data_IF_234378940255
#
_entry.id   IF_234378940255
#
_cell.length_a   1.000
_cell.length_b   1.000
_cell.length_c   1.000
_cell.angle_alpha   90.00
_cell.angle_beta   90.00
_cell.angle_gamma   90.00
#
_symmetry.space_group_name_H-M   'P 1'
#
loop_
_entity.id
_entity.type
_entity.pdbx_description
1 polymer ?
#
# COMPACT_ATOMS: atom_id res chain seq x y z
N UNK A 1 8.23 43.23 40.01
CA UNK A 1 7.27 42.07 39.39
C UNK A 1 7.13 42.37 38.63
N UNK A 2 7.66 41.04 36.94
CA UNK A 2 7.49 40.59 35.70
C UNK A 2 6.19 40.12 35.29
N UNK A 3 5.32 40.06 35.29
CA UNK A 3 4.00 39.43 34.52
C UNK A 3 4.80 38.57 33.27
N UNK A 4 4.47 36.90 33.92
CA UNK A 4 4.91 36.58 32.99
C UNK A 4 3.64 36.27 31.84
N UNK A 5 3.48 36.47 30.73
CA UNK A 5 2.25 36.40 29.43
C UNK A 5 2.71 34.80 29.19
N UNK A 6 1.85 33.88 29.27
CA UNK A 6 2.03 32.42 29.10
C UNK A 6 1.24 32.65 27.76
N UNK A 7 2.12 32.77 26.62
CA UNK A 7 1.23 32.30 25.19
C UNK A 7 0.99 30.85 25.49
N UNK A 8 -0.48 30.83 25.62
CA UNK A 8 -1.29 29.54 24.92
C UNK A 8 -0.97 29.80 23.26
N UNK A 9 -0.25 29.01 22.85
CA UNK A 9 -0.56 28.69 21.42
C UNK A 9 -1.75 27.92 21.03
N UNK A 10 -3.16 28.49 20.72
CA UNK A 10 -4.35 28.13 19.88
C UNK A 10 -3.82 27.13 18.88
N UNK A 11 -3.83 25.81 19.42
CA UNK A 11 -3.90 24.36 17.82
C UNK A 11 -4.93 23.91 17.42
N UNK A 12 -5.94 25.03 17.12
CA UNK A 12 -6.87 25.36 16.65
C UNK A 12 -6.77 25.36 14.83
N UNK A 13 -7.08 23.81 14.37
CA UNK A 13 -6.89 23.87 12.97
C UNK A 13 -6.05 23.09 12.22
N UNK A 14 -5.41 22.52 12.86
CA UNK A 14 -4.73 21.11 12.04
C UNK A 14 -5.88 20.22 11.87
N UNK A 15 -6.35 20.06 10.46
CA UNK A 15 -6.83 18.60 9.93
C UNK A 15 -6.42 18.02 10.23
N UNK A 16 -6.60 17.04 10.80
CA UNK A 16 -6.10 15.36 11.14
C UNK A 16 -6.76 14.87 9.96
N UNK A 17 -5.45 15.13 8.65
CA UNK A 17 -5.74 14.72 7.56
C UNK A 17 -4.26 13.12 7.10
N UNK A 18 -5.11 12.41 6.35
CA UNK A 18 -3.96 11.14 6.27
C UNK A 18 -4.31 10.81 4.64
N UNK A 19 -3.40 11.20 3.72
CA UNK A 19 -3.37 10.68 2.79
C UNK A 19 -2.93 9.55 2.24
N UNK A 20 -3.15 8.44 1.89
CA UNK A 20 -3.11 7.01 1.83
C UNK A 20 -3.28 6.55 0.12
N UNK A 21 -1.48 5.94 -0.38
CA UNK A 21 -2.10 5.35 -1.51
C UNK A 21 -1.01 4.07 -1.70
N UNK A 22 -1.84 3.55 -2.27
CA UNK A 22 -1.93 2.23 -2.86
C UNK A 22 -1.07 2.29 -4.67
N UNK A 23 0.08 1.61 -4.98
CA UNK A 23 0.45 1.91 -6.11
C UNK A 23 1.21 0.40 -6.11
N UNK A 24 0.92 -0.47 -7.14
CA UNK A 24 1.54 -1.70 -7.97
C UNK A 24 2.58 -0.62 -8.94
N UNK A 25 3.84 -1.24 -9.15
CA UNK A 25 4.76 -0.46 -9.23
C UNK A 25 5.49 -0.88 -10.63
N UNK A 26 5.19 -2.34 -11.14
CA UNK A 26 4.98 -3.08 -11.86
C UNK A 26 7.20 -3.15 -11.84
N UNK A 27 8.16 -3.10 -10.82
CA UNK A 27 9.46 -3.03 -10.52
C UNK A 27 9.91 -1.64 -11.21
N UNK A 28 9.05 -0.67 -11.28
CA UNK A 28 9.07 0.38 -11.76
C UNK A 28 9.66 0.08 -13.41
N UNK A 29 9.10 -0.74 -14.08
CA UNK A 29 9.27 -0.86 -15.81
C UNK A 29 7.50 -0.35 -16.55
N UNK A 30 8.16 1.36 -17.26
CA UNK A 30 7.28 2.00 -17.93
C UNK A 30 6.58 0.78 -18.61
N UNK A 31 5.30 0.57 -19.39
CA UNK A 31 4.94 -0.96 -19.51
C UNK A 31 4.95 -0.49 -21.63
N UNK A 32 5.40 0.85 -21.57
CA UNK A 32 5.43 1.07 -23.05
C UNK A 32 7.17 0.82 -23.40
N UNK A 33 7.70 0.51 -22.56
CA UNK A 33 8.83 -0.13 -22.57
C UNK A 33 9.32 -1.48 -22.34
N UNK A 34 9.73 -2.31 -22.85
CA UNK A 34 9.66 -3.83 -21.96
C UNK A 34 10.93 -4.06 -21.25
N UNK A 35 12.09 -3.13 -21.09
CA UNK A 35 13.45 -3.23 -20.59
C UNK A 35 13.99 -2.02 -20.04
N UNK A 36 13.45 -0.83 -19.48
CA UNK A 36 13.51 0.12 -19.27
C UNK A 36 13.10 0.48 -17.63
N UNK A 37 13.70 0.50 -16.62
CA UNK A 37 13.57 0.84 -15.71
C UNK A 37 13.56 2.33 -14.79
N UNK A 38 12.75 2.81 -14.89
CA UNK A 38 12.26 4.42 -14.99
C UNK A 38 11.63 4.54 -13.16
N UNK A 39 12.32 4.45 -12.14
CA UNK A 39 12.49 5.01 -10.77
C UNK A 39 11.93 6.31 -9.98
N UNK A 40 12.74 7.13 -11.55
CA UNK A 40 12.15 8.65 -11.22
C UNK A 40 10.77 8.56 -11.91
N UNK A 41 10.30 8.11 -12.06
CA UNK A 41 8.76 8.03 -12.64
C UNK A 41 8.06 7.77 -11.29
N UNK A 42 8.16 6.76 -10.80
CA UNK A 42 7.35 6.63 -9.53
C UNK A 42 7.30 7.46 -8.24
N UNK A 43 8.87 8.02 -8.32
CA UNK A 43 9.24 9.19 -7.51
C UNK A 43 8.20 10.23 -7.64
N UNK A 44 8.20 10.63 -9.13
CA UNK A 44 7.49 11.66 -9.32
C UNK A 44 5.71 11.55 -9.22
N UNK A 45 5.00 10.47 -9.29
CA UNK A 45 3.80 10.27 -9.07
C UNK A 45 3.59 10.19 -7.45
N UNK A 46 4.19 9.62 -6.74
CA UNK A 46 4.17 9.60 -5.55
C UNK A 46 4.41 10.54 -4.70
N UNK A 47 5.07 11.77 -5.46
CA UNK A 47 5.42 13.41 -5.14
C UNK A 47 4.24 14.19 -5.33
N UNK A 48 3.84 13.89 -6.20
CA UNK A 48 2.40 14.68 -7.10
C UNK A 48 0.85 14.33 -6.02
N UNK A 49 1.21 13.05 -5.31
CA UNK A 49 -0.05 12.61 -4.70
C UNK A 49 -0.08 13.24 -3.58
N UNK A 50 0.91 13.82 -3.18
CA UNK A 50 1.55 14.65 -1.90
C UNK A 50 0.98 13.27 -0.63
N UNK A 51 1.02 11.65 -1.12
CA UNK A 51 0.69 11.10 0.31
C UNK A 51 1.47 10.96 1.58
N UNK A 52 0.74 10.41 2.32
CA UNK A 52 1.78 10.77 3.87
C UNK A 52 2.11 9.04 4.25
N UNK A 53 1.27 8.04 3.27
CA UNK A 53 1.82 6.77 3.70
C UNK A 53 1.62 5.68 2.27
N UNK A 54 2.58 5.25 1.87
CA UNK A 54 2.25 4.14 0.50
C UNK A 54 2.46 2.94 0.94
N UNK A 55 1.61 2.28 0.05
CA UNK A 55 2.17 0.88 0.20
C UNK A 55 1.95 0.23 -1.46
N UNK A 56 3.47 -0.10 -1.54
CA UNK A 56 4.14 -0.59 -3.17
C UNK A 56 3.93 -2.08 -3.29
N UNK A 57 3.31 -2.50 -4.03
CA UNK A 57 3.79 -3.83 -4.78
C UNK A 57 4.86 -3.87 -6.25
N UNK A 58 5.59 -5.14 -5.98
CA UNK A 58 6.11 -5.37 -7.12
C UNK A 58 7.18 -4.84 -7.31
N UNK A 59 7.71 -4.67 -5.81
CA UNK A 59 8.95 -3.90 -5.44
C UNK A 59 10.40 -4.83 -5.71
N UNK A 60 11.54 -4.61 -6.54
CA UNK A 60 12.65 -5.33 -6.69
C UNK A 60 14.06 -4.63 -5.78
N UNK A 61 14.12 -5.54 -5.72
CA UNK A 61 15.95 -5.67 -4.32
C UNK A 61 16.93 -5.89 -5.29
N UNK A 62 18.44 -5.07 -6.22
CA UNK A 62 19.05 -5.85 -6.26
C UNK A 62 18.78 -6.92 -7.37
N UNK A 63 17.82 -7.47 -8.04
CA UNK A 63 17.86 -7.77 -9.06
C UNK A 63 18.52 -7.97 -10.54
N UNK A 64 18.37 -8.50 -11.25
CA UNK A 64 19.28 -8.48 -12.40
C UNK A 64 18.60 -7.33 -13.51
N UNK A 65 17.44 -7.75 -13.24
CA UNK A 65 16.41 -7.06 -14.63
C UNK A 65 16.12 -5.39 -14.04
N UNK A 66 16.19 -5.23 -12.92
CA UNK A 66 16.12 -3.52 -11.78
C UNK A 66 17.74 -3.21 -11.73
N UNK A 67 18.84 -4.10 -11.72
CA UNK A 67 19.89 -3.49 -11.19
C UNK A 67 20.23 -3.35 -9.74
N UNK A 68 21.43 -2.45 -9.46
CA UNK A 68 21.72 -2.55 -8.10
C UNK A 68 20.90 -1.48 -6.94
N UNK A 69 20.42 -1.59 -5.90
CA UNK A 69 19.85 -0.96 -5.13
C UNK A 69 18.69 -1.89 -4.91
N UNK A 70 17.53 -1.34 -3.49
CA UNK A 70 16.38 -1.43 -3.14
C UNK A 70 15.24 0.03 -3.92
N UNK A 71 14.97 -0.17 -4.66
CA UNK A 71 13.85 0.27 -5.49
C UNK A 71 12.54 1.39 -4.17
N UNK A 72 12.20 0.89 -3.29
CA UNK A 72 12.01 1.43 -2.18
C UNK A 72 12.21 2.10 -1.50
N UNK A 73 13.84 1.74 -1.40
CA UNK A 73 14.58 2.90 -0.27
C UNK A 73 15.09 3.88 -1.16
N UNK A 74 14.98 3.96 -2.58
CA UNK A 74 15.57 4.82 -3.29
C UNK A 74 14.56 5.89 -3.71
N UNK A 75 13.36 5.25 -3.62
CA UNK A 75 11.60 6.39 -3.69
C UNK A 75 11.73 6.97 -2.19
N UNK A 76 11.87 6.67 -1.25
CA UNK A 76 12.08 6.56 0.32
C UNK A 76 12.96 7.56 0.13
N UNK A 77 14.12 7.59 0.01
CA UNK A 77 15.38 8.90 0.12
C UNK A 77 14.76 9.93 -0.67
N UNK A 78 14.34 9.92 -2.03
CA UNK A 78 14.59 10.87 -2.39
C UNK A 78 12.72 11.75 -1.95
N UNK A 79 12.28 11.11 -1.28
CA UNK A 79 11.16 11.44 -1.05
C UNK A 79 10.90 12.29 0.89
N UNK A 80 12.17 11.31 1.82
CA UNK A 80 11.95 12.07 2.46
C UNK A 80 11.18 11.18 3.64
N UNK A 81 10.72 10.35 3.29
CA UNK A 81 10.10 8.88 4.21
C UNK A 81 10.90 7.97 4.45
N UNK A 82 10.48 6.82 5.26
CA UNK A 82 10.73 6.17 6.50
C UNK A 82 10.24 4.63 5.48
N UNK A 83 10.81 3.39 5.02
CA UNK A 83 10.88 2.67 4.39
C UNK A 83 10.98 1.17 5.31
N UNK A 84 10.05 0.40 4.82
CA UNK A 84 9.83 -1.00 5.18
C UNK A 84 9.89 -1.58 3.83
N UNK A 85 10.79 -3.07 3.71
CA UNK A 85 10.66 -3.65 2.84
C UNK A 85 9.86 -4.78 3.34
N UNK A 86 9.01 -5.99 2.52
CA UNK A 86 8.65 -7.07 2.72
C UNK A 86 9.11 -7.51 1.51
N UNK A 87 10.18 -8.55 2.14
CA UNK A 87 10.60 -9.48 0.80
C UNK A 87 9.68 -10.56 0.59
N UNK A 88 9.31 -10.82 -0.62
CA UNK A 88 8.54 -12.13 -0.50
C UNK A 88 8.78 -13.24 -1.16
N UNK A 89 10.37 -13.41 -2.11
CA UNK A 89 10.63 -14.41 -2.81
C UNK A 89 12.16 -13.77 -2.85
N UNK A 90 13.15 -14.87 -2.66
CA UNK A 90 14.89 -14.53 -3.66
C UNK A 90 14.39 -14.49 -5.33
N UNK A 91 14.67 -13.48 -6.09
CA UNK A 91 14.30 -13.50 -7.49
C UNK A 91 15.41 -12.57 -7.90
N UNK A 92 16.37 -13.56 -9.36
CA UNK A 92 17.29 -13.01 -9.94
C UNK A 92 18.34 -12.19 -9.27
N UNK A 93 19.02 -12.93 -8.63
CA UNK A 93 20.24 -12.89 -7.28
C UNK A 93 19.30 -11.63 -5.79
N UNK A 94 18.59 -10.89 -6.66
CA UNK A 94 17.86 -10.28 -5.53
C UNK A 94 16.73 -10.85 -4.66
N UNK A 95 16.49 -9.56 -4.18
CA UNK A 95 14.52 -9.74 -4.03
C UNK A 95 13.26 -9.49 -4.53
N UNK A 96 12.34 -9.77 -4.61
CA UNK A 96 11.52 -9.05 -4.87
C UNK A 96 10.18 -9.03 -3.90
N UNK A 97 9.58 -8.15 -3.69
CA UNK A 97 8.11 -8.14 -2.48
C UNK A 97 7.37 -6.76 -2.35
N UNK A 98 6.89 -6.46 -1.65
CA UNK A 98 6.18 -5.00 -1.59
C UNK A 98 6.62 -4.45 -0.15
N UNK A 99 6.07 -3.12 -0.13
CA UNK A 99 7.24 -1.84 0.12
C UNK A 99 5.85 -1.25 1.55
N UNK A 100 6.16 -0.40 2.14
CA UNK A 100 5.57 0.44 2.72
C UNK A 100 6.37 2.07 2.89
N UNK A 101 6.05 2.82 2.55
CA UNK A 101 6.81 4.02 3.20
C UNK A 101 5.85 5.08 4.29
N UNK A 102 6.44 5.65 4.72
CA UNK A 102 5.96 6.69 5.88
C UNK A 102 6.12 7.69 6.52
N UNK A 103 5.82 9.21 6.13
CA UNK A 103 6.34 10.54 6.40
C UNK A 103 6.48 10.60 7.95
N UNK A 104 5.78 9.18 8.42
CA UNK A 104 5.64 9.72 9.90
C UNK A 104 6.20 8.79 10.83
N UNK A 105 6.94 8.29 12.08
CA UNK A 105 7.78 7.50 12.81
C UNK A 105 7.40 6.12 12.28
N UNK A 106 7.99 5.49 11.85
CA UNK A 106 7.61 3.54 11.41
C UNK A 106 8.04 3.02 12.81
N UNK A 107 7.31 2.61 13.93
CA UNK A 107 7.60 2.35 15.04
C UNK A 107 8.27 0.56 15.72
N UNK A 108 7.32 -0.46 14.37
CA UNK A 108 7.60 -1.73 14.43
C UNK A 108 6.84 -1.93 13.35
N UNK A 109 7.82 -2.92 12.47
CA UNK A 109 7.33 -3.76 11.35
C UNK A 109 7.74 -5.37 11.22
N UNK A 110 6.69 -5.78 10.49
CA UNK A 110 6.79 -7.72 10.19
C UNK A 110 6.20 -7.32 8.82
N UNK A 111 6.91 -8.73 8.61
CA UNK A 111 6.66 -9.54 7.31
C UNK A 111 5.78 -11.44 7.87
N UNK A 112 4.71 -10.87 7.01
CA UNK A 112 3.83 -12.30 7.10
C UNK A 112 3.72 -13.18 5.93
N UNK A 113 4.11 -14.46 5.80
CA UNK A 113 3.86 -15.38 4.85
C UNK A 113 2.28 -15.43 4.53
N UNK A 114 2.17 -15.28 3.55
CA UNK A 114 0.74 -15.92 2.86
C UNK A 114 0.85 -17.05 2.42
N UNK A 115 -0.02 -18.41 2.93
CA UNK A 115 -0.31 -19.63 2.37
C UNK A 115 -0.27 -19.61 0.83
N UNK A 116 -0.25 -21.02 0.49
CA UNK A 116 -0.06 -21.33 -1.01
C UNK A 116 -0.33 -22.59 -1.05
N UNK A 117 -1.09 -23.31 -1.89
CA UNK A 117 -0.76 -24.76 -2.32
C UNK A 117 0.59 -25.04 -3.19
N UNK A 118 1.13 -25.81 -3.14
CA UNK A 118 2.36 -26.15 -3.63
C UNK A 118 1.86 -26.45 -5.15
N UNK A 119 0.56 -27.53 -5.17
CA UNK A 119 0.47 -28.39 -6.59
C UNK A 119 -0.02 -26.63 -7.42
N UNK A 120 -0.25 -25.77 -6.71
CA UNK A 120 -0.66 -24.80 -7.92
C UNK A 120 0.71 -23.68 -8.58
N UNK A 121 1.56 -23.93 -7.93
CA UNK A 121 2.69 -23.72 -8.63
C UNK A 121 3.01 -21.66 -8.04
N UNK A 122 1.59 -21.21 -7.78
CA UNK A 122 1.93 -19.93 -7.41
C UNK A 122 2.66 -19.35 -6.59
N UNK A 123 3.29 -17.67 -6.99
CA UNK A 123 4.64 -17.47 -6.17
C UNK A 123 4.16 -17.00 -5.10
N UNK A 124 5.01 -17.25 -3.83
CA UNK A 124 4.46 -16.93 -2.84
C UNK A 124 4.73 -15.20 -2.21
N UNK A 125 3.69 -15.17 -1.68
CA UNK A 125 2.51 -14.09 -1.28
C UNK A 125 3.03 -13.39 -0.23
N UNK A 126 3.14 -12.49 0.32
CA UNK A 126 3.34 -11.60 1.65
C UNK A 126 2.97 -10.63 2.21
N UNK A 127 2.12 -10.51 3.18
CA UNK A 127 1.64 -9.43 3.91
C UNK A 127 2.53 -8.62 4.58
N UNK A 128 3.15 -7.22 4.30
CA UNK A 128 4.05 -6.43 5.39
C UNK A 128 3.49 -5.85 6.39
N UNK A 129 3.77 -5.38 7.39
CA UNK A 129 2.59 -4.09 8.49
C UNK A 129 3.62 -3.02 9.09
N UNK A 130 2.76 -2.44 9.43
CA UNK A 130 3.62 -1.37 10.13
C UNK A 130 2.96 -0.77 11.35
N UNK A 131 3.80 -0.23 12.41
CA UNK A 131 3.14 0.55 13.26
C UNK A 131 3.78 1.68 13.15
N UNK A 132 2.55 2.59 12.29
CA UNK A 132 2.92 4.06 12.35
C UNK A 132 2.26 4.85 13.45
N UNK A 133 3.43 5.59 13.82
CA UNK A 133 2.93 7.03 15.06
C UNK A 133 2.38 8.48 13.92
N UNK A 134 1.00 8.66 14.22
CA UNK A 134 0.81 9.69 13.68
C UNK A 134 0.67 10.96 14.59
N UNK A 135 1.00 11.96 14.03
CA UNK A 135 1.39 13.31 14.45
C UNK A 135 0.76 13.94 16.26
N UNK A 136 -0.54 13.37 16.34
CA UNK A 136 -1.10 13.62 17.34
C UNK A 136 -1.45 12.40 18.68
N UNK A 137 0.20 11.68 18.38
CA UNK A 137 -0.28 10.44 19.28
C UNK A 137 -0.65 9.31 18.92
N UNK A 138 -1.63 8.96 18.19
CA UNK A 138 -2.27 7.56 18.10
C UNK A 138 -0.99 6.76 17.01
N UNK A 139 -1.33 5.98 16.97
CA UNK A 139 -0.86 4.72 16.44
C UNK A 139 -2.19 3.92 15.58
N UNK A 140 -1.69 3.82 14.60
CA UNK A 140 -2.38 2.76 13.49
C UNK A 140 -1.51 1.46 12.73
N UNK A 141 -1.50 0.46 12.60
CA UNK A 141 -1.26 -0.33 11.79
C UNK A 141 -1.86 -0.31 10.25
N UNK A 142 -0.59 0.00 9.41
CA UNK A 142 -0.66 0.20 7.97
C UNK A 142 0.13 -0.96 7.35
N UNK A 143 -0.67 -1.52 6.37
CA UNK A 143 -0.40 -2.81 5.41
C UNK A 143 -0.21 -2.87 4.32
N UNK A 144 0.82 -3.45 3.58
CA UNK A 144 1.05 -3.17 2.02
C UNK A 144 0.93 -5.16 1.90
N UNK A 145 0.42 -5.31 0.93
CA UNK A 145 -0.27 -6.84 0.10
C UNK A 145 -0.17 -6.33 -0.97
N UNK A 146 0.01 -7.80 -1.56
CA UNK A 146 -0.14 -7.96 -3.45
C UNK A 146 -0.62 -9.74 -3.33
N UNK A 147 -1.88 -10.00 -3.73
CA UNK A 147 -2.13 -11.40 -3.72
C UNK A 147 -1.64 -12.29 -4.80
N UNK A 148 -2.10 -13.66 -4.68
CA UNK A 148 -2.06 -14.51 -6.17
C UNK A 148 -2.27 -14.04 -7.36
N UNK A 149 -1.93 -13.77 -8.19
CA UNK A 149 -1.94 -13.32 -9.53
C UNK A 149 -2.60 -15.07 -10.58
N UNK A 150 -2.70 -15.43 -10.18
CA UNK A 150 -3.14 -16.75 -10.87
C UNK A 150 -4.89 -17.03 -10.81
N UNK A 151 -4.86 -17.51 -12.23
CA UNK A 151 -6.09 -17.44 -12.60
C UNK A 151 -7.66 -18.21 -11.86
N UNK A 152 -7.00 -19.21 -11.31
CA UNK A 152 -8.01 -19.70 -10.14
C UNK A 152 -7.90 -18.79 -8.91
N UNK A 153 -8.65 -18.92 -8.19
CA UNK A 153 -8.81 -18.09 -7.06
C UNK A 153 -8.40 -19.11 -5.88
N UNK A 154 -8.21 -19.89 -5.69
CA UNK A 154 -7.44 -21.24 -5.01
C UNK A 154 -6.48 -20.48 -3.55
N UNK A 155 -5.73 -19.89 -3.97
CA UNK A 155 -4.12 -18.97 -3.40
C UNK A 155 -4.85 -18.07 -2.72
N UNK A 156 -5.41 -17.49 -3.50
CA UNK A 156 -6.22 -16.00 -3.35
C UNK A 156 -7.37 -16.04 -1.99
N UNK A 157 -7.92 -16.75 -1.82
CA UNK A 157 -8.96 -17.58 -0.33
C UNK A 157 -8.34 -17.80 0.64
N UNK A 158 -6.94 -18.95 0.14
CA UNK A 158 -6.53 -18.59 1.44
C UNK A 158 -5.33 -17.76 2.21
N UNK A 159 -5.04 -16.87 0.93
CA UNK A 159 -4.47 -15.47 1.21
C UNK A 159 -5.07 -14.76 1.96
N UNK A 160 -6.36 -14.31 1.71
CA UNK A 160 -7.25 -13.56 2.16
C UNK A 160 -7.75 -13.85 3.83
N UNK A 161 -8.20 -15.43 3.73
CA UNK A 161 -8.46 -15.24 5.05
C UNK A 161 -6.86 -15.53 6.35
N UNK A 162 -5.88 -15.97 5.75
CA UNK A 162 -4.76 -15.51 6.75
C UNK A 162 -4.55 -13.78 6.85
N UNK A 163 -4.53 -13.61 5.89
CA UNK A 163 -4.62 -11.58 6.11
C UNK A 163 -5.38 -11.59 7.15
N UNK A 164 -6.35 -11.85 7.05
CA UNK A 164 -8.01 -11.20 8.26
C UNK A 164 -7.31 -11.86 9.20
N UNK A 165 -7.15 -13.12 9.38
CA UNK A 165 -6.89 -13.98 10.91
C UNK A 165 -5.78 -12.90 11.10
N UNK A 166 -4.45 -12.61 10.49
CA UNK A 166 -3.74 -11.80 11.16
C UNK A 166 -4.36 -10.12 11.96
N UNK A 167 -4.72 -9.54 11.47
CA UNK A 167 -5.25 -8.37 11.14
C UNK A 167 -6.76 -8.55 12.16
N UNK A 168 -7.85 -9.49 12.77
CA UNK A 168 -8.95 -9.19 12.71
C UNK A 168 -8.59 -8.92 14.38
N UNK A 169 -7.45 -9.10 15.04
CA UNK A 169 -7.49 -9.40 16.55
C UNK A 169 -6.25 -8.11 17.53
N UNK A 170 -6.47 -6.94 16.10
CA UNK A 170 -5.51 -6.18 16.17
C UNK A 170 -6.08 -5.11 17.38
N UNK A 171 -5.80 -4.29 18.09
CA UNK A 171 -6.64 -3.29 19.18
C UNK A 171 -6.45 -1.73 18.67
N UNK A 172 -5.54 -1.94 17.94
CA UNK A 172 -5.60 -0.38 16.82
C UNK A 172 -5.79 -0.14 15.69
N UNK A 173 -6.43 0.92 15.31
CA UNK A 173 -6.67 1.24 13.97
C UNK A 173 -6.06 0.31 12.66
N UNK A 174 -6.45 -0.17 11.74
CA UNK A 174 -5.99 -0.43 10.72
C UNK A 174 -6.51 -0.57 8.87
N UNK A 175 -4.81 0.29 8.56
CA UNK A 175 -5.33 0.44 7.01
C UNK A 175 -4.23 -1.10 6.38
N UNK A 176 -5.01 -1.23 5.28
CA UNK A 176 -4.34 -2.20 4.20
C UNK A 176 -4.39 -1.65 2.74
N UNK A 177 -3.51 -1.47 2.25
CA UNK A 177 -3.66 -1.23 0.76
C UNK A 177 -2.66 -2.29 0.00
N UNK A 178 -3.61 -2.33 -1.36
CA UNK A 178 -2.41 -3.81 -2.18
C UNK A 178 -3.72 -3.54 -3.53
N UNK A 179 -2.68 -4.73 -4.07
CA UNK A 179 -3.19 -5.32 -5.40
C UNK A 179 -4.02 -6.61 -4.87
N UNK A 180 -5.05 -6.75 -4.63
CA UNK A 180 -5.37 -7.75 -4.86
C UNK A 180 -5.90 -9.43 -5.45
N UNK A 181 -5.06 -8.52 -6.84
CA UNK A 181 -5.65 -9.45 -7.67
C UNK A 181 -7.47 -9.79 -8.30
N UNK A 182 -7.78 -9.49 -7.47
CA UNK A 182 -9.73 -9.90 -7.61
C UNK A 182 -10.60 -8.38 -7.29
N UNK A 183 -11.51 -8.61 -8.35
CA UNK A 183 -12.63 -7.63 -8.40
C UNK A 183 -13.31 -7.16 -7.20
N UNK A 184 -14.23 -6.49 -7.28
CA UNK A 184 -15.43 -6.12 -6.23
C UNK A 184 -16.37 -7.57 -6.62
N UNK A 185 -17.02 -7.66 -5.38
CA UNK A 185 -18.20 -8.59 -5.60
C UNK A 185 -17.39 -10.35 -5.63
N UNK A 186 -16.07 -10.58 -5.51
CA UNK A 186 -15.46 -11.63 -5.71
C UNK A 186 -15.82 -12.19 -4.85
N UNK A 187 -15.21 -13.56 -3.85
CA UNK A 187 -15.49 -14.09 -2.75
C UNK A 187 -14.01 -13.35 -2.02
N UNK A 188 -13.39 -13.18 -2.48
CA UNK A 188 -11.69 -12.48 -1.98
C UNK A 188 -12.10 -10.76 -1.28
N UNK A 189 -12.89 -9.90 -2.00
CA UNK A 189 -13.21 -9.06 -1.77
C UNK A 189 -14.66 -8.70 -0.71
N UNK A 190 -15.48 -9.71 -0.92
CA UNK A 190 -16.73 -10.03 -0.27
C UNK A 190 -15.95 -10.09 1.18
N UNK A 191 -15.05 -11.11 1.46
CA UNK A 191 -14.38 -11.55 3.10
C UNK A 191 -13.52 -10.23 3.36
N UNK A 192 -12.73 -9.42 2.68
CA UNK A 192 -12.35 -8.44 3.07
C UNK A 192 -13.59 -7.64 3.91
N UNK A 193 -14.67 -7.20 3.08
CA UNK A 193 -15.84 -6.32 3.06
C UNK A 193 -16.35 -6.52 4.62
N UNK A 194 -16.35 -8.18 4.74
CA UNK A 194 -16.89 -8.74 6.15
C UNK A 194 -16.17 -8.22 7.20
N UNK A 195 -14.67 -7.54 7.25
CA UNK A 195 -14.02 -6.81 8.31
C UNK A 195 -13.71 -5.58 8.49
N UNK A 196 -13.32 -5.28 7.39
CA UNK A 196 -12.71 -3.64 6.78
C UNK A 196 -13.53 -3.27 5.92
N UNK A 197 -13.71 -1.36 5.63
CA UNK A 197 -14.35 -0.54 5.20
C UNK A 197 -13.65 -0.30 3.78
N UNK A 198 -14.12 -0.88 2.68
CA UNK A 198 -13.08 0.13 1.91
C UNK A 198 -14.00 1.60 1.17
N UNK A 199 -12.37 2.28 1.02
CA UNK A 199 -12.33 3.60 0.73
C UNK A 199 -13.41 4.11 -0.57
N UNK A 200 -13.83 2.87 -1.38
CA UNK A 200 -14.70 3.35 -2.46
C UNK A 200 -15.74 1.92 -2.41
N UNK A 201 -17.45 2.52 -2.91
CA UNK A 201 -18.51 1.91 -3.04
C UNK A 201 -18.27 1.36 -4.36
N UNK A 202 -18.09 1.95 -5.86
CA UNK A 202 -18.15 1.84 -6.94
C UNK A 202 -16.71 2.55 -7.23
N UNK A 203 -15.61 1.02 -6.93
CA UNK A 203 -14.77 1.35 -7.34
C UNK A 203 -13.96 2.22 -8.70
N UNK A 204 -13.31 2.81 -9.30
CA UNK A 204 -13.09 3.25 -10.51
C UNK A 204 -12.16 2.28 -10.85
N UNK A 205 -11.75 1.84 -12.34
CA UNK A 205 -10.97 0.57 -12.77
C UNK A 205 -9.14 1.41 -12.46
N UNK A 206 -8.38 0.29 -12.14
CA UNK A 206 -7.10 0.29 -11.78
C UNK A 206 -6.23 -0.16 -13.13
N UNK A 207 -6.39 -1.17 -13.83
CA UNK A 207 -5.91 -2.00 -14.87
C UNK A 207 -6.82 -2.58 -15.87
N UNK A 208 -6.16 -2.55 -17.07
CA UNK A 208 -4.86 -2.37 -17.49
C UNK A 208 -4.90 -0.51 -17.78
N UNK A 209 -3.71 -0.25 -17.73
CA UNK A 209 -3.18 1.21 -17.26
C UNK A 209 -4.03 2.07 -18.72
N UNK A 210 -3.60 1.23 -20.04
CA UNK A 210 -4.13 2.37 -21.06
C UNK A 210 -5.75 2.18 -21.71
N UNK A 211 -6.84 0.98 -20.74
CA UNK A 211 -7.87 1.06 -21.21
C UNK A 211 -8.44 0.70 -19.72
N UNK A 212 -8.42 1.16 -18.52
CA UNK A 212 -9.38 0.46 -17.36
C UNK A 212 -10.60 0.30 -17.71
N UNK A 213 -10.31 -1.20 -16.85
CA UNK A 213 -11.88 -1.92 -17.05
C UNK A 213 -11.87 -2.45 -15.74
N UNK A 214 -10.66 -3.02 -14.84
CA UNK A 214 -11.06 -3.82 -13.79
C UNK A 214 -10.54 -2.98 -12.67
N UNK A 215 -10.98 -2.81 -11.45
CA UNK A 215 -10.69 -2.10 -9.92
C UNK A 215 -9.93 -3.21 -9.33
N UNK A 216 -8.72 -3.68 -9.28
CA UNK A 216 -7.88 -4.95 -8.46
C UNK A 216 -7.14 -3.74 -7.33
N UNK A 217 -7.24 -2.95 -7.48
CA UNK A 217 -6.15 -2.11 -6.44
C UNK A 217 -7.22 -1.39 -4.64
N UNK A 218 -7.12 -1.38 -4.29
CA UNK A 218 -7.71 -1.58 -2.83
C UNK A 218 -6.90 -1.01 -1.57
N UNK A 219 -7.93 -0.09 -1.36
CA UNK A 219 -7.38 0.63 -0.16
C UNK A 219 -8.56 0.59 0.77
N UNK A 220 -8.63 -0.43 2.10
CA UNK A 220 -9.37 -0.47 3.05
C UNK A 220 -8.90 -0.31 5.04
N UNK A 221 -9.68 -0.15 5.29
CA UNK A 221 -9.85 0.27 6.96
C UNK A 221 -10.65 -0.36 7.96
N UNK A 222 -10.38 -0.26 9.10
CA UNK A 222 -10.96 -0.44 10.14
C UNK A 222 -10.27 0.28 11.86
N UNK A 223 -11.19 0.28 12.85
CA UNK A 223 -12.57 0.62 12.90
C UNK A 223 -13.33 1.67 11.87
N UNK A 224 -14.56 1.66 11.57
CA UNK A 224 -15.09 2.97 11.04
C UNK A 224 -15.25 4.02 12.03
N UNK A 225 -15.27 3.45 13.02
CA UNK A 225 -15.22 4.97 14.00
C UNK A 225 -14.54 5.91 14.33
N UNK A 226 -13.17 5.10 13.51
CA UNK A 226 -11.99 6.11 13.82
C UNK A 226 -11.40 6.75 12.43
N UNK A 227 -11.60 6.16 11.54
CA UNK A 227 -11.55 6.93 9.87
C UNK A 227 -12.82 7.22 9.30
N UNK A 228 -12.89 8.34 9.11
CA UNK A 228 -13.64 8.93 8.02
C UNK A 228 -13.01 9.37 6.52
N UNK A 229 -13.70 8.60 5.47
CA UNK A 229 -12.93 8.94 4.36
C UNK A 229 -13.71 10.19 3.76
N UNK A 230 -12.48 11.02 3.53
CA UNK A 230 -13.11 12.39 2.81
C UNK A 230 -13.27 12.38 1.01
N UNK A 231 -11.58 11.33 0.51
CA UNK A 231 -11.89 11.33 -1.01
C UNK A 231 -11.44 9.72 -1.49
N UNK A 232 -12.05 9.95 -2.11
CA UNK A 232 -11.20 8.28 -3.13
C UNK A 232 -10.78 8.45 -4.98
N UNK A 233 -9.34 8.71 -5.19
CA UNK A 233 -8.94 8.67 -6.57
C UNK A 233 -8.47 7.90 -6.91
N UNK A 234 -8.87 7.33 -8.51
CA UNK A 234 -7.43 6.62 -9.07
C UNK A 234 -6.91 7.82 -10.05
N UNK A 235 -5.12 8.11 -9.73
CA UNK A 235 -4.85 8.69 -10.43
C UNK A 235 -4.47 8.72 -11.97
N UNK A 236 -5.30 8.99 -12.78
CA UNK A 236 -4.85 9.19 -14.41
C UNK A 236 -3.12 9.21 -14.90
N UNK A 237 -2.46 7.99 -14.16
CA UNK A 237 -1.15 8.00 -14.23
C UNK A 237 -0.64 7.23 -15.40
N UNK A 238 -0.14 7.14 -16.84
CA UNK A 238 -0.20 6.27 -17.63
C UNK A 238 1.16 5.63 -17.88
N UNK A 239 2.07 6.13 -17.31
CA UNK A 239 3.51 6.16 -18.03
C UNK A 239 4.44 4.84 -16.91
N UNK A 240 3.91 5.56 -15.99
CA UNK A 240 5.19 4.28 -14.95
C UNK A 240 5.00 3.31 -14.80
N UNK A 241 3.66 3.03 -14.76
CA UNK A 241 3.42 1.16 -14.39
C UNK A 241 2.02 0.91 -15.29
N UNK A 242 2.25 -0.08 -15.08
CA UNK A 242 0.80 -0.93 -15.76
C UNK A 242 -0.54 -0.96 -15.14
N UNK A 243 -0.37 -0.58 -13.86
CA UNK A 243 -1.61 -0.21 -12.85
C UNK A 243 -1.63 1.68 -12.54
N UNK A 244 -2.76 2.09 -12.34
CA UNK A 244 -2.97 2.81 -11.82
C UNK A 244 -2.95 3.18 -10.35
N UNK A 245 -1.99 4.29 -9.52
CA UNK A 245 -2.28 4.62 -8.33
C UNK A 245 -3.53 4.81 -8.24
N UNK A 246 -3.69 4.39 -6.37
CA UNK A 246 -5.18 4.61 -5.56
C UNK A 246 -4.76 5.71 -4.59
N UNK A 247 -5.71 6.45 -4.55
CA UNK A 247 -5.19 7.33 -3.20
C UNK A 247 -6.63 7.96 -3.15
N UNK A 248 -6.31 7.46 -1.16
CA UNK A 248 -7.68 7.88 -0.27
C UNK A 248 -6.87 9.25 0.79
N UNK A 249 -8.39 10.16 0.66
CA UNK A 249 -7.77 10.82 1.90
C UNK A 249 -8.44 10.64 2.90
N UNK A 250 -8.40 10.44 4.06
CA UNK A 250 -9.12 10.40 5.55
C UNK A 250 -8.83 11.34 6.80
N UNK A 251 -9.81 11.69 7.39
CA UNK A 251 -9.84 12.20 8.35
C UNK A 251 -9.69 11.74 9.51
N UNK A 252 -9.16 11.98 10.77
CA UNK A 252 -9.17 10.79 11.71
C UNK A 252 -9.24 11.83 13.37
#
# INVERSE_FOLDING_TARGET
MRSQKTLTVNLEGASNELKVLSYNIHHANPPIYSDSIDVSAIIQVIKNSDADLVALQEVDSNTERSGLGNQAQQIGDALGMQVFFGKAIDFQNGAYGVAILSRFPIVESKVYKLPSKPETQGEPRVLAMSLIQLPDAHSIWFASTHLDSQKEDTNRLLQIQELLNIMKDKNLPVLVAGDFNAVAKSPIIESLDSIFTRTCTSCPPTIPVQNPNKAIDFIAFKPESFFKVKNHVVIDEKYASDHLPVLATFQW
#
